data_IF_788902727654
#
_entry.id   IF_788902727654
#
_cell.length_a   1.000
_cell.length_b   1.000
_cell.length_c   1.000
_cell.angle_alpha   90.00
_cell.angle_beta   90.00
_cell.angle_gamma   90.00
#
_symmetry.space_group_name_H-M   'P 1'
#
loop_
_entity.id
_entity.type
_entity.pdbx_description
1 polymer ?
#
# COMPACT_ATOMS: atom_id res chain seq x y z
N UNK A 1 10.58 29.15 11.40
CA UNK A 1 10.28 27.91 10.66
C UNK A 1 10.40 27.03 11.45
N UNK A 2 8.93 26.39 11.75
CA UNK A 2 9.04 24.95 12.50
C UNK A 2 9.65 23.70 11.86
N UNK A 3 10.44 23.38 12.34
CA UNK A 3 10.96 22.06 11.41
C UNK A 3 10.21 20.52 12.39
N UNK A 4 9.35 19.93 11.15
CA UNK A 4 8.86 19.02 12.04
C UNK A 4 10.16 18.02 11.70
N UNK A 5 10.08 16.94 12.76
CA UNK A 5 10.78 16.35 12.68
C UNK A 5 10.43 14.76 12.02
N UNK A 6 10.91 14.36 10.58
CA UNK A 6 10.21 12.93 10.00
C UNK A 6 10.61 11.79 11.22
N UNK A 7 9.51 11.33 11.63
CA UNK A 7 9.62 10.03 12.09
C UNK A 7 10.13 8.37 11.63
N UNK A 8 11.32 8.29 12.45
CA UNK A 8 12.30 7.48 10.91
C UNK A 8 11.94 5.62 11.12
N UNK A 9 10.85 5.82 12.66
CA UNK A 9 10.89 3.99 12.88
C UNK A 9 9.53 3.48 12.49
N UNK A 10 8.73 4.69 11.89
CA UNK A 10 7.46 3.87 11.49
C UNK A 10 7.22 2.23 11.00
N UNK A 11 8.28 1.75 10.50
CA UNK A 11 8.16 0.54 10.03
C UNK A 11 8.47 -0.58 11.15
N UNK A 12 9.23 -0.01 11.64
CA UNK A 12 9.69 -0.50 12.41
C UNK A 12 8.33 -1.21 13.95
N UNK A 13 8.19 -2.70 13.79
CA UNK A 13 7.20 -3.27 14.62
C UNK A 13 7.57 -3.04 15.81
N UNK A 14 6.54 -2.72 17.32
CA UNK A 14 7.04 -2.96 18.48
C UNK A 14 7.52 -4.44 19.08
N UNK A 15 8.52 -4.40 20.11
CA UNK A 15 9.29 -5.46 20.28
C UNK A 15 8.93 -5.40 21.69
N UNK A 16 8.10 -6.35 22.48
CA UNK A 16 7.73 -6.97 23.76
C UNK A 16 8.74 -7.19 24.48
N UNK A 17 8.91 -9.00 23.99
CA UNK A 17 9.91 -9.30 24.95
C UNK A 17 11.66 -9.10 23.81
N UNK A 18 12.21 -8.40 24.32
CA UNK A 18 13.85 -8.23 23.34
C UNK A 18 13.47 -8.59 22.13
N UNK A 19 13.96 -8.98 21.42
CA UNK A 19 13.95 -9.22 20.05
C UNK A 19 12.67 -9.43 19.77
N UNK A 20 11.51 -9.90 20.03
CA UNK A 20 10.10 -10.41 19.78
C UNK A 20 9.41 -8.75 19.66
N UNK A 21 8.57 -9.05 18.43
CA UNK A 21 6.81 -8.02 18.12
C UNK A 21 6.14 -9.17 18.62
N UNK A 22 5.09 -7.62 19.02
CA UNK A 22 3.83 -8.00 19.19
C UNK A 22 2.89 -9.42 18.36
N UNK A 23 3.09 -9.28 17.13
CA UNK A 23 2.36 -10.60 16.08
C UNK A 23 3.03 -11.79 16.67
N UNK A 24 4.79 -11.71 16.64
CA UNK A 24 5.61 -13.30 16.94
C UNK A 24 4.82 -13.27 18.24
N UNK A 25 5.03 -12.60 19.05
CA UNK A 25 4.32 -13.33 20.69
C UNK A 25 3.08 -14.01 20.63
N UNK A 26 2.26 -13.79 19.82
CA UNK A 26 0.54 -13.90 19.16
C UNK A 26 0.79 -15.09 18.85
N UNK A 27 1.46 -15.54 17.59
CA UNK A 27 1.51 -16.37 16.69
C UNK A 27 2.26 -17.74 17.72
N UNK A 28 3.85 -17.63 18.49
CA UNK A 28 3.65 -18.79 19.36
C UNK A 28 3.06 -18.63 20.21
N UNK A 29 2.58 -17.94 20.89
CA UNK A 29 1.44 -18.30 22.00
C UNK A 29 0.51 -19.21 21.74
N UNK A 30 -0.31 -18.91 20.36
CA UNK A 30 -1.23 -19.90 19.91
C UNK A 30 -0.57 -21.12 19.19
N UNK A 31 0.75 -21.32 18.77
CA UNK A 31 1.63 -22.54 18.60
C UNK A 31 1.65 -23.42 20.04
N UNK A 32 1.74 -22.92 20.74
CA UNK A 32 2.25 -23.22 22.34
C UNK A 32 1.07 -23.48 22.76
N UNK A 33 0.05 -23.15 22.84
CA UNK A 33 -1.24 -23.69 23.41
C UNK A 33 -1.77 -24.77 22.36
N UNK A 34 -1.73 -24.57 21.13
CA UNK A 34 -2.08 -25.89 20.24
C UNK A 34 -1.63 -27.41 20.53
N UNK A 35 0.31 -26.87 20.58
CA UNK A 35 0.87 -28.37 21.41
C UNK A 35 0.60 -28.68 22.88
N UNK A 36 0.45 -27.38 23.67
CA UNK A 36 0.20 -28.24 24.99
C UNK A 36 -1.19 -29.04 24.94
N UNK A 37 -2.63 -28.64 24.02
CA UNK A 37 -3.44 -29.28 23.78
C UNK A 37 -3.07 -30.84 23.32
N UNK A 38 -2.37 -30.68 22.20
CA UNK A 38 -1.88 -31.56 21.56
C UNK A 38 -1.25 -32.65 22.44
N UNK A 39 -0.05 -32.16 23.41
CA UNK A 39 0.69 -33.14 24.50
C UNK A 39 -0.75 -33.32 25.20
N UNK A 40 -1.64 -33.07 25.80
CA UNK A 40 -2.64 -33.30 27.09
C UNK A 40 -3.74 -34.55 26.39
N UNK A 41 -4.03 -34.68 24.99
CA UNK A 41 -5.15 -35.36 24.53
C UNK A 41 -4.56 -36.57 23.47
N UNK A 42 -3.44 -36.28 22.99
CA UNK A 42 -2.74 -37.15 21.28
C UNK A 42 -1.86 -38.41 22.35
N UNK A 43 -1.92 -39.03 21.71
CA UNK A 43 -0.98 -40.25 21.59
C UNK A 43 0.54 -39.78 21.42
N UNK A 44 1.32 -40.34 22.05
CA UNK A 44 3.17 -40.09 21.84
C UNK A 44 3.68 -39.59 20.37
N UNK A 45 3.30 -40.71 19.71
CA UNK A 45 3.44 -40.04 18.12
C UNK A 45 2.68 -39.48 17.16
N UNK A 46 1.49 -39.21 17.55
CA UNK A 46 0.63 -37.94 17.23
C UNK A 46 0.93 -36.84 17.78
N UNK A 47 1.37 -37.08 19.34
CA UNK A 47 1.78 -35.10 19.97
C UNK A 47 3.36 -35.00 18.53
N UNK A 48 4.07 -35.61 18.48
CA UNK A 48 5.60 -35.74 18.20
C UNK A 48 5.01 -35.03 16.87
N UNK A 49 4.32 -35.45 16.18
CA UNK A 49 4.10 -35.37 14.75
C UNK A 49 3.78 -33.81 14.64
N UNK A 50 2.38 -33.44 15.34
CA UNK A 50 1.53 -32.24 15.42
C UNK A 50 2.50 -31.16 16.06
N UNK A 51 3.29 -31.29 17.03
CA UNK A 51 4.42 -30.60 17.72
C UNK A 51 5.40 -30.34 16.45
N UNK A 52 5.90 -30.84 15.92
CA UNK A 52 6.83 -30.64 14.41
C UNK A 52 6.08 -29.52 13.76
N UNK A 53 5.32 -30.16 13.06
CA UNK A 53 4.24 -29.51 12.09
C UNK A 53 3.86 -28.19 12.62
N UNK A 54 3.44 -27.95 13.69
CA UNK A 54 3.10 -26.75 14.18
C UNK A 54 4.18 -25.74 14.22
N UNK A 55 5.09 -26.53 15.25
CA UNK A 55 6.30 -25.82 15.37
C UNK A 55 7.12 -25.70 14.56
N UNK A 56 7.67 -25.83 13.21
CA UNK A 56 7.52 -25.69 11.92
C UNK A 56 7.02 -24.22 11.56
N UNK A 57 5.66 -24.50 11.33
CA UNK A 57 4.98 -23.13 11.12
C UNK A 57 4.77 -22.38 11.58
N UNK A 58 4.79 -21.55 12.83
CA UNK A 58 5.02 -21.38 14.08
C UNK A 58 6.19 -20.39 13.57
N UNK A 59 7.28 -20.78 13.66
CA UNK A 59 8.77 -20.61 13.27
C UNK A 59 9.15 -19.67 12.18
N UNK A 60 8.63 -19.89 10.88
CA UNK A 60 8.68 -19.64 9.68
C UNK A 60 7.73 -18.54 9.84
N UNK A 61 6.50 -18.73 10.37
CA UNK A 61 5.68 -17.36 9.84
C UNK A 61 5.69 -16.06 10.60
N UNK A 62 6.72 -16.38 11.76
CA UNK A 62 6.78 -15.58 12.97
C UNK A 62 8.29 -14.88 12.74
N UNK A 63 9.37 -15.70 12.14
CA UNK A 63 10.88 -14.85 11.62
C UNK A 63 11.28 -15.42 10.56
N UNK A 64 10.40 -15.65 9.51
CA UNK A 64 11.03 -15.67 8.03
C UNK A 64 10.71 -14.31 7.70
N UNK A 65 11.27 -13.12 7.12
CA UNK A 65 11.26 -12.30 6.12
C UNK A 65 11.58 -12.36 4.60
N UNK A 66 11.32 -12.20 3.56
CA UNK A 66 11.19 -11.76 2.52
C UNK A 66 11.05 -10.71 1.87
N UNK A 67 12.19 -10.16 1.09
CA UNK A 67 12.44 -9.14 0.60
C UNK A 67 12.13 -7.58 1.94
N UNK A 68 12.11 -7.98 3.01
CA UNK A 68 11.71 -7.20 3.97
C UNK A 68 10.67 -7.34 4.21
N UNK A 69 9.55 -7.44 3.80
CA UNK A 69 8.54 -8.22 3.99
C UNK A 69 7.91 -9.19 4.90
N UNK A 70 6.86 -9.32 5.80
CA UNK A 70 6.55 -10.29 6.40
C UNK A 70 6.04 -11.47 5.69
N UNK A 71 6.15 -13.15 6.51
CA UNK A 71 6.05 -13.70 5.21
C UNK A 71 4.60 -13.79 5.54
N UNK A 72 3.46 -13.62 6.14
CA UNK A 72 1.86 -13.69 6.12
C UNK A 72 1.60 -12.77 4.75
N UNK A 73 2.15 -11.74 4.79
CA UNK A 73 1.49 -11.00 3.02
C UNK A 73 2.67 -11.55 2.20
N UNK A 74 3.32 -11.97 2.02
CA UNK A 74 4.14 -13.15 1.25
C UNK A 74 3.50 -13.62 0.64
N UNK A 75 2.89 -14.69 1.43
CA UNK A 75 2.19 -15.85 1.10
C UNK A 75 0.86 -15.48 0.51
N UNK A 76 0.29 -14.40 1.47
CA UNK A 76 -1.12 -13.52 0.59
C UNK A 76 -1.25 -13.68 -0.64
N UNK A 77 0.38 -12.51 -0.57
CA UNK A 77 0.72 -12.29 -2.58
C UNK A 77 0.71 -13.14 -3.52
N UNK A 78 1.17 -14.59 -3.15
CA UNK A 78 2.06 -15.49 -4.28
C UNK A 78 0.53 -16.07 -4.13
N UNK A 79 -0.56 -15.94 -3.10
CA UNK A 79 -2.31 -16.84 -3.06
C UNK A 79 -2.94 -15.65 -3.81
N UNK A 80 -2.99 -14.61 -4.12
CA UNK A 80 -3.62 -13.28 -4.24
C UNK A 80 -3.11 -13.71 -6.08
N UNK A 81 -2.07 -13.62 -6.27
CA UNK A 81 -1.20 -13.67 -7.44
C UNK A 81 -1.35 -14.95 -8.66
N UNK A 82 -1.33 -16.03 -8.02
CA UNK A 82 -2.18 -17.09 -8.49
C UNK A 82 -3.30 -17.25 -9.11
N UNK A 83 -4.18 -16.24 -8.26
CA UNK A 83 -5.68 -16.16 -8.92
C UNK A 83 -6.01 -15.07 -9.81
N UNK A 84 -4.64 -14.01 -10.15
CA UNK A 84 -4.97 -13.39 -10.95
C UNK A 84 -4.67 -13.58 -12.80
N UNK A 85 -5.09 -13.21 -13.44
CA UNK A 85 -5.40 -13.69 -15.01
C UNK A 85 -3.48 -13.18 -15.15
N UNK A 86 -2.76 -13.69 -15.92
CA UNK A 86 -1.91 -13.55 -16.52
C UNK A 86 -1.89 -12.24 -17.47
N UNK A 87 -2.95 -12.37 -18.34
CA UNK A 87 -3.19 -11.78 -19.82
C UNK A 87 -3.53 -10.50 -18.80
N UNK A 88 -3.15 -9.24 -18.96
CA UNK A 88 -3.67 -7.56 -18.59
C UNK A 88 -3.50 -7.48 -20.13
N UNK A 89 -5.00 -7.14 -20.21
CA UNK A 89 -5.55 -6.52 -21.29
C UNK A 89 -6.00 -4.82 -20.99
N UNK A 90 -5.62 -4.33 -21.77
CA UNK A 90 -6.15 -2.28 -21.63
C UNK A 90 -7.39 -3.30 -21.93
N UNK A 91 -8.60 -2.66 -20.75
CA UNK A 91 -10.13 -2.53 -20.65
C UNK A 91 -10.50 -1.05 -20.61
N UNK A 92 -10.90 -0.07 -21.20
CA UNK A 92 -11.28 1.22 -21.79
C UNK A 92 -12.64 1.43 -20.77
N UNK A 93 -13.41 0.23 -20.44
CA UNK A 93 -14.47 0.09 -19.80
C UNK A 93 -14.76 0.15 -18.42
N UNK A 94 -15.07 0.61 -17.76
CA UNK A 94 -15.55 0.57 -16.70
C UNK A 94 -16.49 -0.14 -16.29
N UNK A 95 -16.35 -1.21 -14.74
CA UNK A 95 -17.03 -1.94 -14.15
C UNK A 95 -17.85 -1.36 -13.39
N UNK A 96 -19.12 -1.56 -13.01
CA UNK A 96 -20.39 -0.96 -12.54
C UNK A 96 -19.63 -1.13 -10.70
N UNK A 97 -18.76 -1.53 -10.33
CA UNK A 97 -18.08 -1.67 -9.09
C UNK A 97 -16.80 -0.61 -9.46
N UNK A 98 -16.23 -0.30 -10.67
CA UNK A 98 -15.50 0.85 -10.27
C UNK A 98 -16.16 2.17 -11.00
N UNK A 99 -17.14 2.19 -11.66
CA UNK A 99 -18.38 3.37 -11.41
C UNK A 99 -18.53 3.78 -9.66
N UNK A 100 -18.97 2.38 -9.07
CA UNK A 100 -19.66 2.84 -7.53
C UNK A 100 -18.06 3.43 -6.50
N UNK A 101 -17.27 2.93 -6.83
CA UNK A 101 -15.75 3.10 -6.32
C UNK A 101 -15.62 5.05 -6.77
N UNK A 102 -15.73 4.91 -7.62
CA UNK A 102 -15.64 6.00 -8.46
C UNK A 102 -16.43 7.65 -8.11
N UNK A 103 -17.85 7.13 -7.92
CA UNK A 103 -18.82 7.80 -7.40
C UNK A 103 -18.40 7.86 -6.06
N UNK A 104 -18.32 7.03 -5.27
CA UNK A 104 -18.21 7.27 -3.62
C UNK A 104 -16.69 7.79 -3.02
N UNK A 105 -15.51 7.71 -4.23
CA UNK A 105 -14.22 8.74 -3.96
C UNK A 105 -14.33 9.85 -4.28
N UNK A 106 -15.49 10.13 -5.35
CA UNK A 106 -15.72 11.53 -5.63
C UNK A 106 -16.41 12.45 -4.39
N UNK A 107 -17.09 11.41 -3.62
CA UNK A 107 -17.63 12.20 -2.66
C UNK A 107 -16.84 12.85 -1.25
N UNK A 108 -15.62 12.88 -1.53
CA UNK A 108 -14.92 13.26 -0.32
C UNK A 108 -14.06 14.67 -0.72
N UNK A 109 -14.52 15.18 -1.68
CA UNK A 109 -13.66 16.83 -1.66
C UNK A 109 -15.04 17.48 -2.49
N UNK A 110 -15.74 17.84 -1.83
CA UNK A 110 -16.05 19.11 -2.36
C UNK A 110 -14.99 20.37 -2.91
N UNK A 111 -14.33 20.07 -3.71
CA UNK A 111 -13.91 20.93 -4.52
C UNK A 111 -14.53 21.99 -5.23
N UNK A 112 -14.66 22.79 -4.19
CA UNK A 112 -14.77 24.54 -4.63
C UNK A 112 -13.90 25.06 -4.68
N UNK A 113 -12.84 24.52 -5.40
CA UNK A 113 -12.09 25.47 -6.42
C UNK A 113 -12.91 25.55 -7.60
N UNK A 114 -14.04 26.24 -7.72
CA UNK A 114 -14.39 27.35 -9.30
C UNK A 114 -12.73 27.45 -9.94
N UNK A 115 -12.33 25.96 -10.45
CA UNK A 115 -11.69 26.74 -11.31
C UNK A 115 -12.20 27.84 -12.56
N UNK A 116 -11.77 29.16 -12.00
CA UNK A 116 -11.96 30.14 -12.76
C UNK A 116 -11.27 29.86 -13.92
N UNK A 117 -11.98 29.20 -15.15
CA UNK A 117 -11.58 29.38 -16.50
C UNK A 117 -11.13 30.52 -16.77
N UNK A 118 -10.10 30.95 -16.82
CA UNK A 118 -9.40 32.17 -17.72
C UNK A 118 -9.80 32.25 -18.91
N UNK A 119 -10.48 33.02 -19.34
CA UNK A 119 -11.37 33.31 -20.37
C UNK A 119 -10.30 33.60 -21.54
N UNK A 120 -9.71 32.99 -22.33
CA UNK A 120 -8.40 32.92 -23.12
C UNK A 120 -8.57 34.39 -24.08
N UNK A 121 -8.58 35.27 -24.20
CA UNK A 121 -8.83 36.53 -24.88
C UNK A 121 -8.10 36.43 -26.15
N UNK A 122 -8.84 36.82 -27.34
CA UNK A 122 -8.09 36.79 -28.81
C UNK A 122 -6.17 37.39 -28.50
N UNK A 123 -6.41 38.05 -27.77
CA UNK A 123 -5.37 39.57 -27.45
C UNK A 123 -4.35 38.37 -26.94
N UNK A 124 -4.41 37.57 -26.00
CA UNK A 124 -3.45 37.15 -25.24
C UNK A 124 -2.62 36.20 -26.49
N UNK A 125 -3.32 35.35 -27.13
CA UNK A 125 -3.03 34.38 -28.15
C UNK A 125 -2.23 35.25 -28.89
N UNK A 126 -2.75 36.30 -29.37
CA UNK A 126 -2.17 37.31 -30.40
C UNK A 126 -0.48 37.47 -29.65
N UNK A 127 -0.64 37.73 -28.47
CA UNK A 127 1.18 38.28 -27.65
C UNK A 127 1.72 37.30 -27.20
N UNK A 128 1.18 35.91 -27.25
CA UNK A 128 1.90 34.83 -26.81
C UNK A 128 2.54 34.30 -28.35
N UNK A 129 1.74 34.80 -29.98
CA UNK A 129 2.36 34.17 -30.54
C UNK A 129 3.52 35.21 -31.16
N UNK A 130 3.40 36.77 -31.14
CA UNK A 130 4.35 37.36 -31.14
C UNK A 130 5.83 37.17 -30.54
N UNK A 131 5.44 37.40 -28.92
CA UNK A 131 6.70 36.68 -27.98
C UNK A 131 7.34 35.27 -28.76
N UNK A 132 6.95 34.61 -29.02
CA UNK A 132 7.78 33.34 -29.68
C UNK A 132 8.20 33.75 -30.71
N UNK A 133 7.37 34.08 -31.93
CA UNK A 133 8.22 34.68 -33.42
C UNK A 133 9.39 35.50 -33.10
N UNK A 134 9.86 37.08 -32.14
CA UNK A 134 10.21 37.59 -31.88
C UNK A 134 11.64 37.05 -31.21
N UNK A 135 11.04 35.55 -30.75
CA UNK A 135 12.26 34.79 -29.68
C UNK A 135 12.44 36.13 -28.55
N UNK A 136 11.34 36.49 -27.79
CA UNK A 136 11.21 36.65 -26.92
C UNK A 136 11.81 38.53 -26.68
N UNK A 137 11.92 39.28 -27.77
CA UNK A 137 12.04 40.98 -28.25
C UNK A 137 10.72 41.26 -27.90
N UNK A 138 9.52 40.85 -27.93
CA UNK A 138 8.08 41.53 -27.97
C UNK A 138 8.31 41.43 -26.60
N UNK A 139 7.44 42.43 -26.10
CA UNK A 139 7.41 42.70 -24.58
C UNK A 139 5.68 43.01 -24.49
N UNK A 140 4.60 42.38 -23.94
CA UNK A 140 2.76 42.85 -24.15
C UNK A 140 2.64 43.81 -23.36
N UNK A 141 3.70 43.99 -22.14
CA UNK A 141 3.60 45.02 -20.78
C UNK A 141 4.46 46.42 -20.63
N UNK A 142 4.90 46.43 -21.89
CA UNK A 142 5.78 47.57 -22.84
C UNK A 142 4.83 47.87 -23.33
N UNK A 143 3.70 47.81 -24.08
CA UNK A 143 2.30 48.45 -24.73
C UNK A 143 1.23 49.14 -24.94
N UNK A 144 1.14 48.76 -22.94
CA UNK A 144 -0.30 48.90 -22.22
C UNK A 144 -0.59 50.33 -22.58
#
# INVERSE_FOLDING_TARGET
MQQFVVPQFIEVEDKIFGPITTRQFLILLAAGITIFVAYRYADTPLFVSIAVIIGIIAIVFSFVRVNGQVFHFFLLNIIQTMKRPSLRIWHKAYTDKDLEYLMKSGLGEEMTETVTKKTVKKQHIRDLSLVVNTGGYYRPDEHV
#
